data_IF_948777769262
#
_entry.id   IF_948777769262
#
_cell.length_a   1.000
_cell.length_b   1.000
_cell.length_c   1.000
_cell.angle_alpha   90.00
_cell.angle_beta   90.00
_cell.angle_gamma   90.00
#
_symmetry.space_group_name_H-M   'P 1'
#
loop_
_entity.id
_entity.type
_entity.pdbx_description
1 polymer ?
#
# COMPACT_ATOMS: atom_id res chain seq x y z
N UNK A 1 6.24 -14.00 -3.91
CA UNK A 1 7.18 -14.15 -2.64
C UNK A 1 6.95 -12.73 -1.66
N UNK A 2 6.10 -12.56 -0.96
CA UNK A 2 6.54 -11.40 0.02
C UNK A 2 7.44 -11.03 0.47
N UNK A 3 8.43 -10.34 0.06
CA UNK A 3 9.80 -9.82 0.54
C UNK A 3 9.36 -8.63 2.23
N UNK A 4 10.18 -9.70 3.28
CA UNK A 4 10.08 -8.96 4.92
C UNK A 4 10.79 -7.83 4.40
N UNK A 5 10.43 -6.41 4.74
CA UNK A 5 11.46 -5.49 4.76
C UNK A 5 11.50 -4.63 6.36
N UNK A 6 12.99 -4.53 6.97
CA UNK A 6 13.03 -4.48 8.06
C UNK A 6 13.55 -2.98 7.76
N UNK A 7 12.21 -1.76 8.28
CA UNK A 7 12.61 -0.29 7.88
C UNK A 7 13.44 -0.12 9.41
N UNK A 8 14.29 1.21 8.82
CA UNK A 8 14.73 1.92 10.41
C UNK A 8 13.78 2.98 11.07
N UNK A 9 13.67 2.76 12.11
CA UNK A 9 12.78 3.98 13.10
C UNK A 9 13.73 5.44 12.99
N UNK A 10 13.05 6.37 12.68
CA UNK A 10 14.25 7.42 12.83
C UNK A 10 13.75 7.86 13.98
N UNK A 11 14.88 8.90 14.71
CA UNK A 11 14.89 9.49 16.48
C UNK A 11 13.97 10.67 16.53
N UNK A 12 13.80 11.20 14.94
CA UNK A 12 12.61 12.07 15.08
C UNK A 12 11.32 11.47 14.87
N UNK A 13 10.77 10.42 14.61
CA UNK A 13 9.73 9.55 14.62
C UNK A 13 8.97 8.86 15.64
N UNK A 14 10.63 8.32 16.47
CA UNK A 14 10.25 8.24 17.69
C UNK A 14 9.68 8.99 18.62
N UNK A 15 10.66 10.24 18.38
CA UNK A 15 10.43 11.22 19.57
C UNK A 15 8.98 12.03 19.29
N UNK A 16 8.05 11.76 17.87
CA UNK A 16 6.83 12.54 17.54
C UNK A 16 6.02 11.45 18.38
N UNK A 17 6.20 10.13 18.23
CA UNK A 17 5.41 9.04 18.62
C UNK A 17 5.63 9.41 20.38
N UNK A 18 6.71 9.45 21.06
CA UNK A 18 6.47 9.56 22.29
C UNK A 18 5.59 10.75 22.84
N UNK A 19 5.97 11.97 21.87
CA UNK A 19 5.16 12.96 22.22
C UNK A 19 3.66 12.84 22.18
N UNK A 20 3.33 11.85 20.86
CA UNK A 20 1.92 11.37 20.83
C UNK A 20 1.48 11.13 22.11
N UNK A 21 2.43 10.21 22.57
CA UNK A 21 1.67 9.14 23.77
C UNK A 21 1.74 9.59 25.31
N UNK A 22 2.82 10.99 25.27
CA UNK A 22 2.68 11.43 26.56
C UNK A 22 1.56 12.63 26.36
N UNK A 23 0.86 13.15 24.70
CA UNK A 23 -0.47 13.62 25.07
C UNK A 23 -1.67 12.68 25.21
N UNK A 24 -1.64 11.14 25.24
CA UNK A 24 -2.46 10.31 24.92
C UNK A 24 -3.25 10.35 23.64
N UNK A 25 -2.31 10.42 22.67
CA UNK A 25 -2.98 10.56 21.53
C UNK A 25 -1.96 9.89 20.49
N UNK A 26 -2.35 8.91 19.24
CA UNK A 26 -1.81 8.32 18.49
C UNK A 26 -0.84 8.84 17.43
N UNK A 27 0.41 8.44 17.34
CA UNK A 27 1.03 9.05 15.72
C UNK A 27 0.11 8.48 14.78
N UNK A 28 0.06 9.07 13.97
CA UNK A 28 -0.64 8.83 12.54
C UNK A 28 -0.08 8.93 11.36
N UNK A 29 0.23 7.48 11.08
CA UNK A 29 0.99 7.79 9.40
C UNK A 29 -0.12 7.63 8.60
N UNK A 30 0.10 8.94 7.58
CA UNK A 30 -0.95 9.47 6.46
C UNK A 30 -0.52 9.02 4.99
N UNK A 31 1.12 9.21 4.90
CA UNK A 31 1.97 9.39 3.63
C UNK A 31 2.99 7.99 3.36
N UNK A 32 3.22 7.26 2.39
CA UNK A 32 4.27 6.37 2.23
C UNK A 32 5.18 7.64 0.41
N UNK A 33 6.33 7.44 0.99
CA UNK A 33 7.24 8.52 -0.09
C UNK A 33 7.85 7.43 -0.56
N UNK A 34 8.26 7.09 -1.86
CA UNK A 34 9.11 6.68 -2.96
C UNK A 34 10.34 7.25 -3.36
N UNK A 35 10.96 7.00 -3.60
CA UNK A 35 12.68 7.56 -3.83
C UNK A 35 13.51 6.37 -5.01
N UNK A 36 14.52 6.77 -5.51
CA UNK A 36 15.37 6.04 -6.20
C UNK A 36 17.42 5.59 -5.89
N UNK A 37 17.28 6.49 -4.84
CA UNK A 37 18.38 5.97 -3.86
C UNK A 37 18.85 4.96 -3.03
N UNK A 38 19.55 4.65 -3.15
CA UNK A 38 20.07 3.31 -2.40
C UNK A 38 21.09 3.33 -1.85
N UNK A 39 21.02 2.99 -0.04
CA UNK A 39 22.19 3.54 0.58
C UNK A 39 21.40 2.46 1.98
N UNK A 40 22.56 2.51 3.19
CA UNK A 40 22.00 1.79 4.33
C UNK A 40 21.71 3.28 5.28
N UNK A 41 19.93 3.05 5.92
CA UNK A 41 19.30 4.20 6.59
C UNK A 41 19.99 4.42 7.84
N UNK A 42 20.25 5.72 8.19
CA UNK A 42 20.83 6.11 9.37
C UNK A 42 19.36 6.71 10.34
N UNK A 43 19.27 6.78 11.67
CA UNK A 43 18.35 6.83 12.20
C UNK A 43 17.76 8.51 12.45
N UNK A 44 19.27 9.15 12.27
CA UNK A 44 18.87 10.84 12.43
C UNK A 44 18.17 11.53 10.75
N UNK A 45 18.25 10.38 10.26
CA UNK A 45 17.25 10.65 8.86
C UNK A 45 15.94 11.60 9.60
N UNK A 46 15.69 12.98 8.65
CA UNK A 46 14.69 13.91 8.36
C UNK A 46 13.99 13.75 7.38
N UNK A 47 14.90 13.14 6.19
CA UNK A 47 13.87 12.92 4.71
C UNK A 47 14.84 11.75 3.87
N UNK A 48 13.60 11.45 2.43
CA UNK A 48 14.79 10.38 1.65
C UNK A 48 15.57 11.38 0.89
N UNK A 49 16.66 10.78 0.46
CA UNK A 49 17.59 10.99 -0.01
C UNK A 49 17.45 11.77 -1.53
N UNK A 50 16.42 10.99 -1.97
CA UNK A 50 15.87 11.03 -3.42
C UNK A 50 14.72 10.90 -3.42
N UNK A 51 13.52 11.39 -2.98
CA UNK A 51 12.41 11.59 -3.05
C UNK A 51 11.98 11.92 -4.78
N UNK A 52 11.18 10.90 -5.43
CA UNK A 52 10.01 11.10 -6.40
C UNK A 52 8.39 11.19 -6.08
N UNK A 53 8.17 10.46 -5.14
CA UNK A 53 7.07 10.47 -5.08
C UNK A 53 6.28 10.47 -3.81
N UNK A 54 5.32 10.94 -3.77
CA UNK A 54 4.71 10.82 -2.06
C UNK A 54 3.12 10.26 -2.51
N UNK A 55 2.53 9.36 -1.66
CA UNK A 55 1.18 8.64 -1.81
C UNK A 55 0.76 8.52 -0.62
N UNK A 56 -0.25 9.20 -0.53
CA UNK A 56 -1.63 8.70 0.31
C UNK A 56 -1.91 6.85 0.61
N UNK A 57 -1.94 6.60 1.97
CA UNK A 57 -2.39 5.41 2.35
C UNK A 57 -3.28 5.14 1.94
N UNK A 58 -3.85 3.80 1.23
CA UNK A 58 -5.03 3.40 0.54
C UNK A 58 -5.47 2.51 1.59
N UNK A 59 -4.97 2.08 2.39
CA UNK A 59 -5.68 1.21 3.45
C UNK A 59 -4.76 0.37 4.41
N UNK A 60 -4.78 0.37 5.67
CA UNK A 60 -3.82 0.25 6.70
C UNK A 60 -4.11 -0.29 7.55
N UNK A 61 -4.42 -1.49 8.15
CA UNK A 61 -4.62 -2.30 8.82
C UNK A 61 -3.48 -2.38 10.12
N UNK A 62 -3.95 -2.31 11.38
CA UNK A 62 -3.09 -3.38 12.61
C UNK A 62 -3.45 -4.49 12.87
N UNK A 63 -2.15 -5.97 11.75
CA UNK A 63 -2.18 -6.98 11.96
C UNK A 63 -1.62 -7.22 13.28
N UNK A 64 -1.23 -6.85 14.45
CA UNK A 64 -1.05 -6.69 15.89
C UNK A 64 -0.61 -5.64 16.32
N UNK A 65 -1.04 -5.46 17.94
CA UNK A 65 -0.13 -4.27 19.04
C UNK A 65 1.10 -3.69 18.13
N UNK A 66 1.81 -4.04 17.60
CA UNK A 66 2.92 -3.71 16.96
C UNK A 66 3.45 -4.06 15.66
N UNK A 67 2.23 -4.56 14.84
CA UNK A 67 2.96 -4.46 13.31
C UNK A 67 1.06 -4.12 12.77
N UNK A 68 1.78 -2.79 11.65
CA UNK A 68 1.22 -2.66 10.76
C UNK A 68 1.24 -3.06 9.63
N UNK A 69 0.06 -3.55 8.65
CA UNK A 69 0.25 -3.59 7.42
C UNK A 69 -0.20 -2.44 6.99
N UNK A 70 0.30 -1.96 5.63
CA UNK A 70 0.07 -0.84 4.98
C UNK A 70 0.19 -0.83 3.51
N UNK A 71 -0.65 -0.56 3.13
CA UNK A 71 -1.05 -0.72 1.23
C UNK A 71 -0.92 1.04 0.70
N UNK A 72 -0.26 0.94 -0.87
CA UNK A 72 -0.09 2.05 -1.88
C UNK A 72 -0.39 2.08 -3.03
N UNK A 73 -1.39 2.74 -3.35
CA UNK A 73 -1.49 2.78 -4.76
C UNK A 73 -0.61 3.88 -5.38
N UNK A 74 1.18 3.80 -6.45
CA UNK A 74 1.21 4.62 -7.24
C UNK A 74 0.61 4.69 -8.45
N UNK A 75 -0.33 5.70 -8.42
CA UNK A 75 -1.09 5.85 -9.64
C UNK A 75 -0.71 6.96 -10.95
N UNK A 76 0.39 7.28 -10.34
CA UNK A 76 1.11 8.56 -11.15
C UNK A 76 2.08 8.26 -12.62
N UNK A 77 2.45 8.92 -13.33
CA UNK A 77 2.99 8.58 -14.68
C UNK A 77 4.25 8.87 -14.50
N UNK A 78 5.06 8.75 -13.07
CA UNK A 78 6.49 8.69 -13.06
C UNK A 78 6.90 7.59 -13.49
N UNK A 79 8.45 7.63 -13.79
CA UNK A 79 8.90 6.78 -14.14
C UNK A 79 10.26 6.38 -13.28
N UNK A 80 10.50 5.24 -12.70
CA UNK A 80 11.80 5.31 -11.23
C UNK A 80 11.94 3.93 -11.03
N UNK A 81 13.14 3.28 -10.41
CA UNK A 81 13.40 2.32 -9.80
C UNK A 81 13.33 2.49 -8.09
N UNK A 82 12.41 1.72 -7.18
CA UNK A 82 12.27 2.17 -6.22
C UNK A 82 12.83 1.30 -5.83
N UNK A 83 14.17 2.13 -4.76
CA UNK A 83 15.19 2.23 -3.98
C UNK A 83 15.07 2.40 -2.48
N UNK A 84 14.37 3.48 -2.36
CA UNK A 84 14.18 4.17 -0.92
C UNK A 84 12.44 3.88 -0.73
N UNK A 85 12.53 3.57 0.54
CA UNK A 85 10.51 3.90 1.16
C UNK A 85 10.79 4.23 2.61
N UNK A 86 10.10 5.51 2.38
CA UNK A 86 9.68 6.52 3.44
C UNK A 86 8.06 6.52 4.35
N UNK A 87 8.26 6.45 5.21
CA UNK A 87 6.79 6.42 6.29
C UNK A 87 6.89 7.57 7.10
N UNK A 88 5.68 8.36 6.12
CA UNK A 88 5.64 9.86 7.23
C UNK A 88 3.95 9.93 7.87
N UNK A 89 4.40 10.47 9.19
CA UNK A 89 3.20 10.76 9.66
C UNK A 89 2.48 12.25 9.36
N UNK A 90 1.04 12.42 9.86
CA UNK A 90 0.46 13.16 9.64
C UNK A 90 1.05 14.84 9.55
N UNK A 91 1.74 15.22 10.39
CA UNK A 91 2.53 16.58 10.32
C UNK A 91 3.69 16.64 9.82
N UNK A 92 3.89 15.38 8.74
CA UNK A 92 5.37 15.38 8.06
C UNK A 92 6.40 15.18 8.41
N UNK A 93 6.46 14.66 9.16
CA UNK A 93 7.90 13.93 10.59
C UNK A 93 7.99 12.52 9.47
N UNK A 94 9.09 12.56 9.34
CA UNK A 94 9.32 10.82 8.77
C UNK A 94 9.41 9.95 9.86
N UNK A 95 9.00 9.08 10.06
CA UNK A 95 8.91 8.32 11.05
C UNK A 95 9.93 6.94 10.86
N UNK A 96 9.60 6.30 10.16
CA UNK A 96 10.97 5.10 9.27
C UNK A 96 10.88 5.39 8.14
N UNK A 97 12.36 4.93 7.37
CA UNK A 97 12.91 4.51 6.49
C UNK A 97 13.48 3.31 6.14
N UNK A 98 13.38 2.56 4.81
CA UNK A 98 13.86 1.98 4.41
C UNK A 98 14.80 1.59 3.31
N UNK A 99 15.67 1.43 2.56
CA UNK A 99 16.89 1.59 1.74
C UNK A 99 17.74 0.43 2.18
N UNK A 100 18.23 -0.47 0.80
CA UNK A 100 19.34 -1.11 1.19
C UNK A 100 20.09 -0.51 0.32
N UNK A 101 21.92 -0.70 0.06
CA UNK A 101 22.78 -0.75 -0.97
C UNK A 101 22.30 -1.75 -2.09
N UNK A 102 22.57 -1.54 -3.22
CA UNK A 102 22.31 -2.39 -4.41
C UNK A 102 21.23 -2.96 -4.62
N UNK A 103 20.17 -2.59 -3.48
CA UNK A 103 18.86 -3.08 -3.47
C UNK A 103 17.54 -2.39 -4.45
N UNK A 104 17.10 -3.36 -5.16
CA UNK A 104 15.89 -2.63 -6.04
C UNK A 104 14.67 -3.24 -5.56
N UNK A 105 13.65 -2.69 -5.34
CA UNK A 105 12.46 -3.20 -4.61
C UNK A 105 11.16 -3.41 -6.04
N UNK A 106 10.80 -2.14 -6.33
CA UNK A 106 10.22 -2.25 -7.54
C UNK A 106 10.14 -1.50 -8.58
N UNK A 107 10.13 -1.55 -9.72
CA UNK A 107 9.88 -1.00 -10.79
C UNK A 107 8.68 0.20 -11.36
N UNK A 108 8.64 1.43 -11.23
CA UNK A 108 7.20 2.13 -11.32
C UNK A 108 7.45 2.75 -12.93
N UNK A 109 6.45 1.92 -13.93
CA UNK A 109 6.21 2.82 -14.78
C UNK A 109 5.09 3.02 -15.17
N UNK A 110 4.62 4.02 -15.95
CA UNK A 110 4.38 5.12 -16.73
C UNK A 110 2.77 4.88 -16.74
N UNK A 111 2.72 3.65 -17.16
CA UNK A 111 1.31 3.10 -17.56
C UNK A 111 0.68 1.94 -16.88
N UNK A 112 1.24 1.56 -15.58
CA UNK A 112 0.93 0.43 -15.07
C UNK A 112 0.73 1.04 -13.59
N UNK A 113 -0.37 0.92 -13.00
CA UNK A 113 -0.27 1.49 -11.25
C UNK A 113 0.78 0.38 -10.40
N UNK A 114 1.67 0.49 -9.95
CA UNK A 114 2.41 -0.01 -9.09
C UNK A 114 1.71 -0.07 -7.48
N UNK A 115 1.48 -1.28 -7.14
CA UNK A 115 1.03 -1.90 -5.91
C UNK A 115 1.78 -2.01 -4.87
N UNK A 116 2.20 -1.86 -3.76
CA UNK A 116 2.59 -1.96 -2.97
C UNK A 116 2.17 -2.02 -1.50
N UNK A 117 2.29 -3.49 -0.73
CA UNK A 117 1.96 -3.39 0.78
C UNK A 117 3.24 -3.68 1.27
N UNK A 118 3.22 -3.17 2.55
CA UNK A 118 3.94 -2.82 3.55
C UNK A 118 3.96 -3.43 4.59
N UNK A 119 4.71 -4.19 5.57
CA UNK A 119 4.55 -4.51 7.08
C UNK A 119 5.91 -3.89 7.61
N UNK A 120 5.23 -3.29 8.74
CA UNK A 120 6.09 -1.96 9.58
C UNK A 120 6.05 -2.86 11.18
N UNK A 121 6.72 -3.18 11.41
CA UNK A 121 7.35 -3.98 13.13
C UNK A 121 7.52 -2.85 13.71
N UNK A 122 7.09 -2.51 14.77
CA UNK A 122 7.61 -1.47 16.03
C UNK A 122 7.67 -2.33 16.99
N UNK A 123 9.20 -2.30 16.92
CA UNK A 123 10.24 -2.78 17.66
C UNK A 123 10.57 -1.80 18.82
N UNK A 124 9.96 -1.46 19.86
CA UNK A 124 10.52 -0.77 21.06
C UNK A 124 9.16 -0.19 21.04
N UNK A 125 7.82 -0.10 20.72
CA UNK A 125 7.02 0.83 20.66
C UNK A 125 6.09 0.39 21.67
N UNK A 126 5.12 1.16 22.39
CA UNK A 126 4.09 0.48 23.51
C UNK A 126 2.62 -0.09 22.63
N UNK A 127 2.19 -0.60 22.50
CA UNK A 127 0.77 -1.03 21.90
C UNK A 127 0.04 -0.26 21.63
N UNK A 128 -0.43 0.08 20.86
CA UNK A 128 -1.98 1.18 20.68
C UNK A 128 -1.56 2.45 20.36
N UNK A 129 -0.10 2.83 20.20
CA UNK A 129 0.97 4.20 20.11
C UNK A 129 0.51 4.90 18.66
N UNK A 130 0.26 3.88 17.82
CA UNK A 130 0.00 3.96 16.28
C UNK A 130 -0.90 4.37 15.55
N UNK A 131 -1.34 5.08 15.03
CA UNK A 131 -3.03 4.88 14.24
C UNK A 131 -2.80 5.04 12.75
N UNK A 132 -3.48 4.58 11.72
CA UNK A 132 -3.13 5.25 10.21
C UNK A 132 -4.40 5.76 9.70
N UNK A 133 -3.98 6.89 8.74
CA UNK A 133 -5.13 7.53 8.27
C UNK A 133 -5.08 7.35 6.33
N UNK A 134 -5.90 6.53 6.53
CA UNK A 134 -5.61 5.57 5.38
C UNK A 134 -7.40 6.45 4.32
N UNK A 135 -7.35 6.14 3.01
CA UNK A 135 -8.33 6.65 2.23
C UNK A 135 -9.58 5.56 2.27
N UNK A 136 -9.68 4.59 3.52
CA UNK A 136 -10.15 3.77 3.17
C UNK A 136 -10.43 2.70 2.01
N UNK A 137 -9.47 2.92 0.82
CA UNK A 137 -9.66 1.87 -0.44
C UNK A 137 -9.45 0.50 0.02
N UNK A 138 -10.08 -0.66 0.56
CA UNK A 138 -9.50 -2.32 0.37
C UNK A 138 -9.40 -2.52 -0.94
N UNK A 139 -8.48 -3.31 -1.12
CA UNK A 139 -7.70 -3.94 -2.06
C UNK A 139 -8.78 -4.68 -2.77
N UNK A 140 -9.98 -5.30 -2.33
CA UNK A 140 -11.30 -5.86 -2.97
C UNK A 140 -11.92 -5.05 -3.42
N UNK A 141 -12.09 -3.64 -3.06
CA UNK A 141 -12.80 -3.13 -4.41
C UNK A 141 -12.41 -2.76 -5.12
N UNK A 142 -10.77 -2.33 -5.38
CA UNK A 142 -10.74 -3.06 -6.93
C UNK A 142 -10.65 -4.19 -7.63
N UNK A 143 -10.86 -5.57 -6.92
CA UNK A 143 -11.26 -6.70 -7.72
C UNK A 143 -12.56 -6.54 -8.08
N UNK A 144 -13.90 -6.13 -7.25
CA UNK A 144 -15.24 -6.07 -7.09
C UNK A 144 -15.29 -6.10 -8.36
N UNK A 145 -15.40 -4.78 -8.91
CA UNK A 145 -15.69 -4.35 -10.43
C UNK A 145 -15.08 -5.30 -11.68
N UNK A 146 -13.94 -6.10 -11.28
CA UNK A 146 -13.73 -6.78 -12.56
C UNK A 146 -14.72 -8.38 -12.22
N UNK A 147 -14.68 -8.78 -10.83
CA UNK A 147 -15.44 -9.65 -10.68
C UNK A 147 -17.28 -9.33 -10.93
N UNK A 148 -17.55 -8.57 -10.95
CA UNK A 148 -18.88 -7.72 -11.74
C UNK A 148 -19.22 -7.92 -13.28
N UNK A 149 -18.11 -7.64 -13.73
CA UNK A 149 -17.85 -7.36 -15.57
C UNK A 149 -17.83 -8.90 -15.92
N UNK A 150 -16.93 -9.77 -15.49
CA UNK A 150 -17.05 -11.82 -15.69
C UNK A 150 -18.39 -11.74 -15.38
N UNK A 151 -19.08 -11.51 -14.29
CA UNK A 151 -20.28 -12.61 -13.81
C UNK A 151 -21.00 -12.40 -14.39
N UNK A 152 -21.28 -10.70 -15.21
CA UNK A 152 -22.46 -10.45 -16.16
C UNK A 152 -22.10 -11.23 -17.65
N UNK A 153 -20.71 -11.05 -18.10
CA UNK A 153 -20.28 -11.50 -19.36
C UNK A 153 -21.07 -13.71 -18.49
N UNK A 154 -20.50 -13.66 -17.89
CA UNK A 154 -21.22 -15.43 -17.94
C UNK A 154 -22.92 -15.72 -17.70
N UNK A 155 -23.46 -14.55 -16.72
CA UNK A 155 -24.79 -14.69 -17.05
C UNK A 155 -25.53 -14.32 -18.63
N UNK A 156 -24.75 -13.67 -19.35
CA UNK A 156 -24.89 -13.48 -20.97
C UNK A 156 -24.79 -14.70 -21.41
N UNK A 157 -23.68 -14.66 -21.44
CA UNK A 157 -23.32 -16.09 -22.20
C UNK A 157 -24.83 -17.69 -21.52
N UNK A 158 -24.79 -17.67 -20.50
CA UNK A 158 -25.95 -18.33 -20.00
C UNK A 158 -27.35 -17.94 -21.02
N UNK A 159 -27.77 -17.01 -20.96
CA UNK A 159 -28.80 -16.21 -21.28
C UNK A 159 -29.01 -16.73 -22.64
N UNK A 160 -27.23 -16.42 -23.79
CA UNK A 160 -27.94 -16.64 -24.88
C UNK A 160 -27.53 -18.46 -24.94
N UNK A 161 -27.10 -19.17 -24.26
CA UNK A 161 -27.14 -20.58 -24.31
C UNK A 161 -28.99 -21.15 -24.23
N UNK A 162 -29.34 -20.49 -23.26
CA UNK A 162 -30.55 -20.32 -23.41
C UNK A 162 -31.68 -20.50 -24.29
N UNK A 163 -31.78 -19.48 -24.67
CA UNK A 163 -32.15 -18.71 -26.06
C UNK A 163 -31.60 -19.34 -27.07
N UNK A 164 -30.77 -20.16 -27.52
CA UNK A 164 -29.79 -20.99 -28.44
C UNK A 164 -31.01 -22.26 -28.66
N UNK A 165 -31.02 -23.31 -27.00
CA UNK A 165 -32.14 -23.74 -26.51
C UNK A 165 -33.27 -23.44 -26.50
N UNK A 166 -33.65 -22.65 -26.68
CA UNK A 166 -35.41 -22.68 -27.26
C UNK A 166 -35.35 -22.33 -28.63
N UNK A 167 -34.83 -21.76 -29.17
CA UNK A 167 -34.66 -21.80 -30.85
C UNK A 167 -34.96 -22.56 -31.39
N UNK A 168 -33.67 -23.41 -30.92
CA UNK A 168 -33.33 -25.54 -31.45
C UNK A 168 -34.58 -25.81 -31.44
N UNK A 169 -35.71 -25.78 -29.89
CA UNK A 169 -36.92 -26.23 -29.88
C UNK A 169 -37.89 -25.68 -30.87
N UNK A 170 -37.96 -24.48 -30.85
CA UNK A 170 -39.06 -24.24 -31.98
C UNK A 170 -38.37 -24.66 -33.46
N UNK A 171 -37.39 -24.80 -33.44
CA UNK A 171 -36.85 -25.27 -35.18
C UNK A 171 -36.80 -26.47 -34.99
N UNK A 172 -37.59 -27.47 -33.89
CA UNK A 172 -37.25 -29.26 -33.95
C UNK A 172 -36.07 -29.47 -34.25
N UNK A 173 -35.01 -29.32 -34.12
CA UNK A 173 -33.53 -29.23 -34.17
C UNK A 173 -32.97 -30.35 -32.43
N UNK A 174 -33.71 -30.31 -31.65
CA UNK A 174 -33.62 -30.86 -30.37
C UNK A 174 -35.23 -31.08 -29.63
#
# INVERSE_FOLDING_TARGET
>A
MSTILTPTITEAGLQALFNAQSNGLQASISAIALGDAAYTPQQNRTALTSEKNRISISSGTLVSPSQIHMSVIDDSNKTFWVREVGFYLDDGTLFAVYSEQDKTLAYKSPEVDLLLAFELALSGVPAGSVNIIDQGVDLNILIAPELAKMATAQISNMYRHVKHSFMLLDAGLI
#
